data_IF_372312968598
#
_entry.id   IF_372312968598
#
_cell.length_a   1.000
_cell.length_b   1.000
_cell.length_c   1.000
_cell.angle_alpha   90.00
_cell.angle_beta   90.00
_cell.angle_gamma   90.00
#
_symmetry.space_group_name_H-M   'P 1'
#
loop_
_entity.id
_entity.type
_entity.pdbx_description
1 polymer ?
#
# COMPACT_ATOMS: atom_id res chain seq x y z
N UNK A 1 -15.13 5.36 5.05
CA UNK A 1 -13.70 4.39 5.92
C UNK A 1 -12.70 5.31 5.10
N UNK A 2 -11.68 5.66 6.10
CA UNK A 2 -10.42 6.32 5.60
C UNK A 2 -9.40 5.41 4.75
N UNK A 3 -8.83 6.03 3.67
CA UNK A 3 -8.01 5.61 3.00
C UNK A 3 -7.12 4.71 3.35
N UNK A 4 -5.71 5.26 4.53
CA UNK A 4 -5.44 4.40 5.64
C UNK A 4 -5.79 3.08 5.72
N UNK A 5 -6.86 3.18 6.54
CA UNK A 5 -7.29 1.86 7.40
C UNK A 5 -7.56 0.54 5.50
N UNK A 6 -8.37 1.30 4.39
CA UNK A 6 -8.45 0.49 3.41
C UNK A 6 -6.91 -0.29 3.23
N UNK A 7 -6.27 0.65 2.71
CA UNK A 7 -4.83 -0.04 2.29
C UNK A 7 -4.02 -0.79 3.31
N UNK A 8 -4.10 -0.48 4.72
CA UNK A 8 -3.58 -1.64 5.41
C UNK A 8 -4.10 -3.04 5.72
N UNK A 9 -5.60 -2.89 5.46
CA UNK A 9 -6.17 -4.02 5.27
C UNK A 9 -5.98 -4.92 3.54
N UNK A 10 -5.83 -4.13 2.70
CA UNK A 10 -5.22 -4.72 0.82
C UNK A 10 -3.82 -5.53 1.38
N UNK A 11 -2.77 -4.66 2.49
CA UNK A 11 -1.31 -5.29 2.53
C UNK A 11 -1.55 -6.43 3.59
N UNK A 12 -2.83 -6.70 4.16
CA UNK A 12 -2.79 -7.52 5.08
C UNK A 12 -2.94 -9.28 4.43
N UNK A 13 -4.15 -8.82 3.25
CA UNK A 13 -4.81 -9.74 2.79
C UNK A 13 -3.94 -10.45 1.75
N UNK A 14 -2.93 -9.48 1.25
CA UNK A 14 -1.87 -10.00 0.66
C UNK A 14 -0.19 -10.91 1.07
N UNK A 15 0.09 -9.95 2.06
CA UNK A 15 1.61 -10.65 3.17
C UNK A 15 1.06 -11.26 4.44
N UNK A 16 -0.35 -10.84 4.92
CA UNK A 16 -0.57 -11.57 6.24
C UNK A 16 0.01 -10.61 7.87
N UNK A 17 0.84 -9.70 7.21
CA UNK A 17 0.81 -8.58 8.60
C UNK A 17 -0.08 -7.82 8.85
N UNK A 18 -0.73 -7.83 10.20
CA UNK A 18 -1.40 -7.71 10.86
C UNK A 18 -1.46 -5.67 10.65
N UNK A 19 -2.51 -5.25 10.51
CA UNK A 19 -2.91 -3.65 10.35
C UNK A 19 -1.98 -3.11 11.78
N UNK A 20 -2.38 -3.40 13.27
CA UNK A 20 -1.47 -2.40 13.54
C UNK A 20 0.21 -2.89 13.96
N UNK A 21 0.89 -3.56 13.14
CA UNK A 21 2.26 -3.80 12.75
C UNK A 21 2.91 -2.63 11.62
N UNK A 22 2.12 -2.74 10.66
CA UNK A 22 2.08 -1.65 9.68
C UNK A 22 2.33 -0.52 9.57
N UNK A 23 3.74 -0.02 10.10
CA UNK A 23 3.90 1.66 10.48
C UNK A 23 4.11 2.40 9.05
N UNK A 24 2.89 3.20 9.31
CA UNK A 24 2.73 3.83 7.77
C UNK A 24 4.32 4.88 7.56
N UNK A 25 5.05 5.48 8.08
CA UNK A 25 6.10 6.24 7.89
C UNK A 25 7.03 4.84 7.43
N UNK A 26 7.20 3.74 7.50
CA UNK A 26 8.72 2.30 7.30
C UNK A 26 8.25 2.34 5.95
N UNK A 27 9.89 1.79 5.36
CA UNK A 27 9.33 1.77 4.21
C UNK A 27 8.95 0.30 3.82
N UNK A 28 8.19 -0.24 2.30
CA UNK A 28 8.09 -1.57 2.47
C UNK A 28 8.94 -2.57 2.90
N UNK A 29 10.21 -2.03 2.05
CA UNK A 29 11.42 -3.53 2.36
C UNK A 29 11.30 -3.54 3.94
N UNK A 30 11.55 -2.08 4.86
CA UNK A 30 11.53 -2.87 6.24
C UNK A 30 10.36 -3.22 6.98
N UNK A 31 9.49 -3.71 5.95
CA UNK A 31 7.76 -3.85 6.72
C UNK A 31 8.22 -5.72 5.98
N UNK A 32 9.29 -5.91 5.26
CA UNK A 32 9.88 -7.24 4.65
C UNK A 32 8.79 -7.23 3.43
N UNK A 33 8.09 -6.21 3.45
CA UNK A 33 6.95 -6.18 1.61
C UNK A 33 7.80 -6.49 0.36
N UNK A 34 7.61 -7.28 -0.47
CA UNK A 34 8.36 -7.98 -1.53
C UNK A 34 7.85 -6.74 -2.44
N UNK A 35 8.30 -6.75 -3.47
CA UNK A 35 8.43 -6.21 -4.70
C UNK A 35 7.16 -7.00 -5.21
N UNK A 36 6.83 -7.83 -5.13
CA UNK A 36 5.59 -9.00 -6.05
C UNK A 36 4.36 -8.46 -5.11
N UNK A 37 4.31 -8.06 -3.96
CA UNK A 37 3.34 -8.03 -3.06
C UNK A 37 2.86 -7.14 -3.48
N UNK A 38 3.58 -5.54 -3.54
CA UNK A 38 3.55 -4.08 -4.00
C UNK A 38 2.77 -4.39 -5.28
N UNK A 39 2.97 -5.11 -6.49
CA UNK A 39 2.58 -4.98 -7.60
C UNK A 39 1.00 -5.73 -7.48
N UNK A 40 0.53 -6.59 -6.28
CA UNK A 40 -1.06 -7.03 -6.13
C UNK A 40 -1.52 -6.43 -5.28
N UNK A 41 -0.84 -4.91 -4.48
CA UNK A 41 -1.39 -4.34 -3.56
C UNK A 41 -1.69 -3.16 -5.01
N UNK A 42 -0.96 -2.79 -5.47
CA UNK A 42 -1.20 -1.95 -6.58
C UNK A 42 -2.52 -2.25 -7.72
N UNK A 43 -2.55 -3.32 -8.08
CA UNK A 43 -3.62 -3.76 -8.76
C UNK A 43 -5.09 -4.18 -7.67
N UNK A 44 -5.29 -4.27 -7.00
CA UNK A 44 -5.87 -3.79 -5.85
C UNK A 44 -6.31 -2.43 -5.70
N UNK A 45 -5.36 -1.60 -5.37
CA UNK A 45 -5.79 -0.53 -5.06
C UNK A 45 -6.62 0.14 -6.88
N UNK A 46 -6.00 -0.44 -7.84
CA UNK A 46 -6.07 -0.17 -9.00
C UNK A 46 -7.89 -0.67 -9.48
N UNK A 47 -8.16 -1.74 -8.75
CA UNK A 47 -9.55 -2.54 -8.81
C UNK A 47 -10.70 -1.71 -8.17
N UNK A 48 -10.32 -0.89 -7.10
CA UNK A 48 -11.24 -0.65 -5.76
C UNK A 48 -11.33 0.28 -6.35
N UNK A 49 -10.14 1.35 -6.58
CA UNK A 49 -10.24 2.96 -6.26
C UNK A 49 -10.37 3.30 -7.86
N UNK A 50 -10.19 3.09 -8.90
CA UNK A 50 -10.33 2.90 -10.64
C UNK A 50 -8.60 4.26 -10.78
N UNK A 51 -8.11 4.03 -10.40
CA UNK A 51 -6.85 4.15 -10.67
C UNK A 51 -5.77 3.75 -10.32
N UNK A 52 -4.23 3.99 -11.44
CA UNK A 52 -3.15 3.81 -11.65
C UNK A 52 -1.74 4.21 -11.16
N UNK A 53 -1.59 4.27 -9.85
CA UNK A 53 -0.49 3.97 -9.16
C UNK A 53 0.74 3.56 -9.58
N UNK A 54 1.44 4.61 -10.28
CA UNK A 54 2.86 4.20 -10.62
C UNK A 54 3.94 4.93 -10.15
N UNK A 55 5.38 4.42 -9.39
CA UNK A 55 6.79 4.63 -8.80
C UNK A 55 6.74 4.17 -7.52
N UNK A 56 5.48 3.47 -7.06
CA UNK A 56 5.90 2.62 -5.59
C UNK A 56 6.75 1.94 -6.05
N UNK A 57 7.58 1.48 -5.08
CA UNK A 57 9.02 0.41 -5.45
C UNK A 57 8.97 -0.12 -3.50
N UNK A 58 9.97 -0.76 -3.06
CA UNK A 58 10.27 -1.37 -1.67
C UNK A 58 11.14 -0.22 -1.02
N UNK A 59 11.63 0.98 -1.66
CA UNK A 59 11.75 2.02 -0.71
C UNK A 59 10.81 3.21 -0.38
N UNK A 60 10.38 2.60 -0.95
CA UNK A 60 8.23 3.93 -0.62
C UNK A 60 7.50 3.59 0.56
N UNK A 61 7.32 4.04 1.31
CA UNK A 61 6.08 3.74 2.56
C UNK A 61 5.02 3.56 2.33
N UNK A 62 4.20 3.33 3.07
CA UNK A 62 2.64 3.03 3.09
C UNK A 62 2.03 4.85 2.67
N UNK A 63 2.40 5.71 3.52
CA UNK A 63 2.67 6.92 3.24
C UNK A 63 2.43 7.53 2.37
N UNK A 64 3.37 7.19 1.41
CA UNK A 64 4.34 7.68 0.20
C UNK A 64 2.63 7.06 -0.88
N UNK A 65 2.15 5.84 -1.02
CA UNK A 65 1.23 5.13 -1.09
C UNK A 65 -0.09 6.39 -1.06
N UNK A 66 -0.54 6.46 -0.04
CA UNK A 66 -1.76 6.77 0.81
C UNK A 66 -1.96 8.40 -0.09
N UNK A 67 -0.31 9.05 -0.24
CA UNK A 67 -0.61 10.35 -0.68
C UNK A 67 -0.85 10.15 -2.67
N UNK A 68 -0.31 9.23 -3.13
CA UNK A 68 -0.56 9.33 -4.38
C UNK A 68 -2.05 8.58 -4.47
N UNK A 69 -2.83 8.26 -3.79
CA UNK A 69 -4.09 7.86 -4.09
C UNK A 69 -4.75 9.40 -3.87
N UNK A 70 -4.47 10.15 -2.42
CA UNK A 70 -5.22 11.62 -2.24
C UNK A 70 -4.77 12.73 -3.38
N UNK A 71 -3.71 12.86 -3.99
CA UNK A 71 -3.36 13.17 -5.61
C UNK A 71 -4.20 12.75 -6.63
N UNK A 72 -4.82 11.84 -6.63
CA UNK A 72 -5.64 11.14 -7.85
C UNK A 72 -6.90 11.11 -7.62
N UNK A 73 -7.47 12.03 -6.81
CA UNK A 73 -8.98 12.00 -6.31
C UNK A 73 -9.49 13.21 -6.60
#
# INVERSE_FOLDING_TARGET
>A
MKVEKKVKLMIYDITGIVPEELKVNYTFNELEIKKVDIVIILEDIKNYYGIEINGINTESTISDLIEKIYEMY
#
